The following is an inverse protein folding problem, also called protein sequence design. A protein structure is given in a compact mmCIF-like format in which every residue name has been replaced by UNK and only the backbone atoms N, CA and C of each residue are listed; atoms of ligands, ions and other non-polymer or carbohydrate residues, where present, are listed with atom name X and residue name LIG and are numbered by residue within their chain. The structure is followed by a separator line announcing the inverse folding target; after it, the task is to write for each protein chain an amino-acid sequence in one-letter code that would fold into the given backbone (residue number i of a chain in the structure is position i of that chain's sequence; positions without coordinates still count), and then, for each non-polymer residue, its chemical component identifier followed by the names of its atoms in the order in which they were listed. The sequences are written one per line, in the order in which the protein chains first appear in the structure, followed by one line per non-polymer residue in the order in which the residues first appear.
data_IF_646204522796
#
_entry.id   IF_646204522796
#
_cell.length_a   1.000
_cell.length_b   1.000
_cell.length_c   1.000
_cell.angle_alpha   90.00
_cell.angle_beta   90.00
_cell.angle_gamma   90.00
#
_symmetry.space_group_name_H-M   'P 1'
#
loop_
_entity.id
_entity.type
_entity.pdbx_description
1 polymer ?
#
# COMPACT_ATOMS: atom_id res chain seq x y z
N UNK A 1 8.23 -0.89 -18.56
CA UNK A 1 7.75 0.86 -18.33
C UNK A 1 7.85 0.74 -16.98
N UNK A 2 8.97 1.36 -16.59
CA UNK A 2 9.31 1.91 -14.92
C UNK A 2 8.25 3.18 -14.97
N UNK A 3 7.61 2.46 -13.54
CA UNK A 3 6.87 3.75 -12.56
C UNK A 3 7.28 4.65 -12.22
N UNK A 4 6.73 5.80 -12.64
CA UNK A 4 7.09 7.48 -12.33
C UNK A 4 7.72 7.40 -10.51
N UNK A 5 6.88 6.58 -9.89
CA UNK A 5 7.04 6.80 -8.25
C UNK A 5 8.05 6.10 -8.22
N UNK A 6 8.75 5.41 -9.02
CA UNK A 6 9.73 4.55 -8.84
C UNK A 6 10.85 5.01 -9.05
N UNK A 7 11.02 5.67 -10.28
CA UNK A 7 12.19 6.33 -10.71
C UNK A 7 12.20 7.34 -9.85
N UNK A 8 11.26 8.14 -9.04
CA UNK A 8 11.19 9.41 -8.07
C UNK A 8 12.16 8.78 -6.87
N UNK A 9 11.74 7.41 -6.36
CA UNK A 9 12.47 7.09 -5.22
C UNK A 9 13.61 6.78 -5.45
N UNK A 10 13.89 5.97 -6.56
CA UNK A 10 15.43 5.86 -6.76
C UNK A 10 16.33 6.97 -6.99
N UNK A 11 15.76 8.18 -7.58
CA UNK A 11 16.59 9.60 -7.31
C UNK A 11 16.95 9.70 -6.09
N UNK A 12 15.76 9.82 -5.39
CA UNK A 12 16.16 10.10 -4.01
C UNK A 12 16.98 9.63 -3.26
N UNK A 13 17.32 8.13 -3.07
CA UNK A 13 18.09 7.51 -2.32
C UNK A 13 19.48 7.26 -2.95
N UNK A 14 19.44 7.95 -4.32
CA UNK A 14 20.70 7.91 -4.73
C UNK A 14 21.33 9.49 -4.52
N UNK A 15 20.27 10.40 -4.28
CA UNK A 15 20.77 11.64 -3.57
C UNK A 15 21.31 11.39 -2.59
N UNK A 16 20.08 10.94 -1.60
CA UNK A 16 20.46 10.68 -0.11
C UNK A 16 22.09 10.16 -0.20
N UNK A 17 22.48 9.09 -0.70
CA UNK A 17 23.63 7.82 -0.37
C UNK A 17 25.22 8.68 -0.87
N UNK A 18 24.73 9.78 -1.77
CA UNK A 18 25.70 11.00 -1.97
C UNK A 18 25.81 12.07 -1.13
N UNK A 19 24.79 12.21 -0.35
CA UNK A 19 24.98 13.51 0.65
C UNK A 19 24.71 13.42 2.17
N UNK A 20 24.60 11.66 2.20
CA UNK A 20 24.63 11.05 3.85
C UNK A 20 25.08 9.53 4.05
N UNK A 21 25.75 9.85 5.34
CA UNK A 21 26.68 8.20 6.28
C UNK A 21 25.66 7.70 6.47
N UNK A 22 24.37 7.93 6.62
CA UNK A 22 23.25 7.37 7.27
C UNK A 22 22.73 6.15 6.48
N UNK A 23 22.22 5.12 7.31
CA UNK A 23 21.36 4.06 6.82
C UNK A 23 20.32 4.06 6.33
N UNK A 24 19.80 5.28 6.49
CA UNK A 24 18.09 5.18 6.49
C UNK A 24 17.50 6.66 5.89
N UNK A 25 16.47 6.57 4.95
CA UNK A 25 15.97 8.00 4.91
C UNK A 25 14.87 8.57 5.47
N UNK A 26 15.00 9.98 5.59
CA UNK A 26 14.15 10.04 6.23
C UNK A 26 12.13 9.79 5.92
N UNK A 27 11.52 8.68 5.92
CA UNK A 27 10.33 8.32 5.58
C UNK A 27 9.38 9.58 5.33
N UNK A 28 9.10 10.48 6.61
CA UNK A 28 7.91 11.49 6.65
C UNK A 28 7.78 12.37 5.47
N UNK A 29 9.54 12.65 5.20
CA UNK A 29 9.34 13.75 4.18
C UNK A 29 9.03 13.23 2.89
N UNK A 30 9.69 12.05 2.55
CA UNK A 30 9.36 11.46 1.28
C UNK A 30 7.87 11.21 1.09
N UNK A 31 7.03 10.64 2.45
CA UNK A 31 5.26 10.23 2.17
C UNK A 31 4.75 11.06 1.64
N UNK A 32 5.46 12.74 2.55
CA UNK A 32 4.42 13.76 1.97
C UNK A 32 4.46 14.48 0.90
N UNK A 33 5.63 14.46 0.43
CA UNK A 33 6.17 14.51 -1.33
C UNK A 33 5.30 13.18 -2.25
N UNK A 34 5.76 12.20 -1.22
CA UNK A 34 4.90 11.06 -2.56
C UNK A 34 3.43 11.14 -2.81
N UNK A 35 2.16 11.80 -1.48
CA UNK A 35 1.04 11.91 -1.53
C UNK A 35 0.54 12.80 -1.88
N UNK A 36 1.29 13.96 -2.08
CA UNK A 36 0.88 15.35 -2.76
C UNK A 36 0.99 15.29 -4.58
N UNK A 37 2.73 14.37 -4.55
CA UNK A 37 2.63 14.46 -6.24
C UNK A 37 2.42 13.73 -6.80
N UNK A 38 2.03 12.46 -6.37
CA UNK A 38 1.64 11.42 -7.21
C UNK A 38 -0.23 11.09 -7.22
N UNK A 39 -0.74 10.53 -8.02
CA UNK A 39 -1.89 9.97 -7.74
C UNK A 39 -1.75 7.98 -7.24
N UNK A 40 -3.23 8.22 -6.51
CA UNK A 40 -3.42 6.98 -5.94
C UNK A 40 -3.17 5.55 -6.91
N UNK A 41 -3.15 5.96 -8.60
CA UNK A 41 -2.79 5.00 -9.27
C UNK A 41 -1.53 5.06 -9.32
N UNK A 42 -0.92 5.68 -9.55
CA UNK A 42 0.80 5.82 -9.64
C UNK A 42 1.46 4.96 -8.55
N UNK A 43 1.02 5.50 -7.26
CA UNK A 43 1.37 5.17 -5.67
C UNK A 43 0.84 3.79 -5.52
N UNK A 44 -0.31 3.07 -6.54
CA UNK A 44 -1.13 2.16 -6.03
C UNK A 44 0.20 0.67 -7.37
N UNK A 45 0.60 1.15 -7.87
CA UNK A 45 1.45 0.23 -9.24
C UNK A 45 2.77 -0.15 -8.49
N UNK A 46 3.12 0.79 -7.85
CA UNK A 46 4.75 1.12 -7.15
C UNK A 46 4.34 -0.25 -5.57
N UNK A 47 3.44 -0.48 -5.27
CA UNK A 47 3.24 -0.97 -3.89
C UNK A 47 3.26 -2.36 -4.51
N UNK A 48 4.03 -2.80 -3.53
CA UNK A 48 5.11 -4.37 -3.98
C UNK A 48 3.69 -5.42 -3.15
N UNK A 49 2.44 -4.90 -3.12
CA UNK A 49 1.16 -5.85 -2.66
C UNK A 49 0.25 -5.33 -3.64
N UNK A 50 -0.48 -6.59 -3.90
CA UNK A 50 -1.58 -7.10 -4.98
C UNK A 50 -3.20 -7.74 -3.83
N UNK A 51 -3.70 -6.88 -4.03
CA UNK A 51 -5.43 -6.55 -3.39
C UNK A 51 -6.43 -7.76 -4.04
N UNK A 52 -6.67 -8.73 -3.44
CA UNK A 52 -7.79 -9.56 -3.89
C UNK A 52 -9.16 -9.93 -2.96
N UNK A 53 -10.23 -10.11 -3.47
CA UNK A 53 -11.11 -10.77 -2.33
C UNK A 53 -11.32 -12.27 -2.88
N UNK A 54 -11.02 -13.60 -2.07
CA UNK A 54 -11.27 -14.62 -2.58
C UNK A 54 -11.88 -14.78 -1.34
N UNK A 55 -12.72 -15.86 -1.19
CA UNK A 55 -13.51 -16.76 -0.25
C UNK A 55 -13.82 -16.19 0.72
N UNK A 56 -14.78 -15.22 0.67
CA UNK A 56 -14.97 -14.11 1.54
C UNK A 56 -14.19 -13.36 2.52
N UNK A 57 -12.88 -12.93 2.05
CA UNK A 57 -12.27 -12.23 2.35
C UNK A 57 -11.26 -11.62 1.67
N UNK A 58 -11.17 -10.61 1.96
CA UNK A 58 -9.97 -9.09 1.81
C UNK A 58 -8.44 -10.11 1.67
N UNK A 59 -7.48 -10.23 0.67
CA UNK A 59 -6.14 -10.87 0.98
C UNK A 59 -4.97 -9.77 -0.01
N UNK A 60 -3.74 -9.62 0.57
CA UNK A 60 -3.38 -8.88 0.15
C UNK A 60 -1.93 -10.20 -0.08
N UNK A 61 -1.37 -9.92 -1.53
CA UNK A 61 -0.21 -10.72 -1.73
C UNK A 61 0.94 -10.14 -2.06
N UNK A 62 1.98 -10.14 -1.21
CA UNK A 62 3.32 -9.82 -1.76
C UNK A 62 4.03 -9.81 -3.18
N UNK A 63 4.99 -9.71 -3.88
CA UNK A 63 5.59 -9.86 -5.02
C UNK A 63 6.21 -11.17 -4.77
N UNK A 64 6.32 -12.04 -3.56
CA UNK A 64 6.76 -13.57 -3.54
C UNK A 64 5.64 -14.34 -3.33
N UNK A 65 4.01 -13.64 -3.73
CA UNK A 65 3.02 -14.51 -3.78
C UNK A 65 2.27 -15.15 -1.69
N UNK A 66 3.28 -14.49 -1.38
CA UNK A 66 2.76 -14.49 0.16
C UNK A 66 1.87 -13.68 0.42
N UNK A 67 0.70 -15.03 0.85
CA UNK A 67 -1.20 -14.43 1.61
C UNK A 67 -0.77 -13.72 2.75
N UNK A 68 -1.17 -12.47 3.25
CA UNK A 68 -1.93 -12.00 4.48
C UNK A 68 -3.67 -11.90 4.20
N UNK A 69 -4.00 -12.16 5.30
CA UNK A 69 -5.55 -12.15 4.92
C UNK A 69 -5.70 -10.79 5.52
N UNK A 70 -6.46 -9.92 5.16
CA UNK A 70 -6.18 -8.30 6.08
C UNK A 70 -7.63 -8.50 6.39
N UNK A 71 -8.66 -8.48 5.90
CA UNK A 71 -10.43 -8.67 6.68
C UNK A 71 -11.62 -9.93 6.41
N UNK A 72 -11.75 -10.29 7.18
CA UNK A 72 -13.01 -11.56 6.80
C UNK A 72 -13.91 -11.05 6.69
N UNK A 73 -14.55 -10.88 5.77
CA UNK A 73 -15.36 -10.06 4.98
C UNK A 73 -17.03 -10.52 5.68
N UNK A 74 -17.10 -11.66 6.11
CA UNK A 74 -18.02 -12.86 7.24
C UNK A 74 -18.72 -11.79 8.57
N UNK A 75 -17.50 -11.23 8.75
CA UNK A 75 -17.62 -10.67 10.02
C UNK A 75 -18.46 -9.63 10.42
N UNK A 76 -18.61 -8.80 9.09
CA UNK A 76 -19.38 -7.31 9.12
C UNK A 76 -20.74 -7.89 8.23
N UNK A 77 -21.78 -6.79 9.14
CA UNK A 77 -22.79 -6.70 7.70
C UNK A 77 -23.10 -5.45 7.45
N UNK A 78 -22.27 -4.60 6.79
CA UNK A 78 -22.01 -3.34 6.57
C UNK A 78 -20.76 -3.30 5.67
N UNK A 79 -20.74 -2.74 4.21
CA UNK A 79 -19.41 -2.49 3.13
C UNK A 79 -18.64 -1.27 4.28
N UNK A 80 -19.14 -0.63 5.25
CA UNK A 80 -18.55 0.25 5.88
C UNK A 80 -17.40 -0.25 6.91
N UNK A 81 -17.76 -1.19 7.88
CA UNK A 81 -17.31 -2.20 8.75
C UNK A 81 -16.01 -2.91 8.20
N UNK A 82 -16.46 -3.36 6.89
CA UNK A 82 -15.73 -3.94 5.93
C UNK A 82 -14.08 -2.94 5.62
N UNK A 83 -14.92 -2.27 5.26
CA UNK A 83 -13.44 -0.47 4.59
C UNK A 83 -12.72 -0.54 6.44
N UNK A 84 -13.94 -0.05 7.33
CA UNK A 84 -12.56 0.30 8.56
C UNK A 84 -12.07 -0.77 8.66
N UNK A 85 -12.24 -1.79 8.58
CA UNK A 85 -11.35 -2.86 9.48
C UNK A 85 -9.75 -3.19 8.40
N UNK A 86 -10.43 -3.65 6.77
CA UNK A 86 -9.57 -3.41 6.09
C UNK A 86 -8.29 -2.25 6.13
N UNK A 87 -9.01 -0.67 6.37
CA UNK A 87 -8.08 0.10 6.38
C UNK A 87 -6.95 0.26 7.41
N UNK A 88 -7.80 -0.50 8.55
CA UNK A 88 -7.19 -0.29 10.38
C UNK A 88 -5.77 -1.09 10.11
N UNK A 89 -5.88 -3.25 9.39
CA UNK A 89 -5.17 -3.65 9.34
C UNK A 89 -4.41 -3.67 8.25
N UNK A 90 -4.35 -3.43 6.82
CA UNK A 90 -3.95 -2.70 5.91
C UNK A 90 -2.91 -1.69 6.22
N UNK A 91 -3.40 -0.83 6.73
CA UNK A 91 -2.14 0.60 7.54
C UNK A 91 -1.44 -0.26 8.06
N UNK A 92 -2.16 -0.88 9.35
CA UNK A 92 -0.88 -0.95 10.39
C UNK A 92 0.30 -2.74 10.19
N UNK A 93 0.15 -3.43 8.46
CA UNK A 93 0.86 -4.68 8.85
C UNK A 93 1.34 -4.38 7.64
N UNK A 94 1.28 -3.92 6.57
CA UNK A 94 1.82 -3.70 5.46
C UNK A 94 2.17 -2.37 5.07
N UNK A 95 3.79 -2.76 4.59
CA UNK A 95 4.37 -1.97 3.93
C UNK A 95 5.14 -2.20 2.98
N UNK A 96 5.85 -1.10 1.96
CA UNK A 96 6.62 -0.93 0.93
C UNK A 96 7.97 -0.86 1.07
N UNK A 97 9.31 -1.39 0.51
CA UNK A 97 10.45 -1.36 1.03
C UNK A 97 11.10 -0.78 -0.44
N UNK A 98 11.72 0.34 -0.70
CA UNK A 98 13.05 0.57 -1.42
C UNK A 98 14.23 0.51 -1.15
N UNK A 99 14.69 0.10 -2.50
CA UNK A 99 16.43 -0.42 -2.27
C UNK A 99 17.06 0.57 -2.84
N UNK A 100 18.61 0.52 -3.16
CA UNK A 100 19.50 1.19 -3.57
C UNK A 100 19.76 0.03 -4.91
N UNK A 101 21.16 0.81 -5.72
CA UNK A 101 21.33 0.31 -6.64
C UNK A 101 22.73 -1.25 -5.91
N UNK A 102 22.89 -1.37 -4.48
CA UNK A 102 23.63 -2.32 -4.31
C UNK A 102 22.61 -3.41 -3.07
N UNK A 103 21.16 -3.02 -3.59
CA UNK A 103 20.12 -4.13 -2.86
C UNK A 103 20.15 -4.06 -0.93
N UNK A 104 20.69 -2.55 -0.93
CA UNK A 104 20.21 -2.52 0.73
C UNK A 104 18.77 -1.67 0.52
N UNK A 105 18.08 -1.60 1.77
CA UNK A 105 17.09 -1.10 2.21
C UNK A 105 17.59 0.26 2.42
N UNK A 106 16.45 1.25 1.95
CA UNK A 106 16.64 2.78 2.29
C UNK A 106 15.96 3.44 2.53
N UNK A 107 14.32 2.67 2.20
CA UNK A 107 13.36 3.80 2.81
C UNK A 107 11.82 2.62 2.83
N UNK A 108 11.13 2.70 4.02
CA UNK A 108 9.85 2.14 4.15
C UNK A 108 9.03 3.15 3.68
N UNK A 109 7.43 2.87 3.15
CA UNK A 109 6.55 3.27 2.96
C UNK A 109 5.77 2.55 3.46
N UNK A 110 5.28 2.96 4.42
CA UNK A 110 4.13 2.47 5.55
C UNK A 110 2.62 3.35 5.04
N UNK A 111 1.89 2.22 4.68
CA UNK A 111 0.63 1.75 3.74
C UNK A 111 -0.37 3.26 4.68
N UNK A 112 -0.60 3.09 6.15
CA UNK A 112 -1.00 4.08 6.65
C UNK A 112 -0.46 5.41 6.91
N UNK A 113 0.13 6.14 6.70
CA UNK A 113 1.18 7.52 6.52
C UNK A 113 0.96 7.64 5.13
N UNK A 114 1.35 7.13 4.33
CA UNK A 114 0.65 7.06 2.49
C UNK A 114 -0.88 7.43 2.67
N UNK A 115 -1.70 6.63 3.20
CA UNK A 115 -3.06 6.84 3.12
C UNK A 115 -3.09 8.17 3.87
N UNK A 116 -3.00 8.96 5.23
CA UNK A 116 -3.06 10.49 5.68
C UNK A 116 -2.73 11.11 4.63
N UNK A 117 -1.99 11.31 3.68
CA UNK A 117 -1.96 12.01 2.56
C UNK A 117 -2.07 11.99 1.45
N UNK A 118 -2.88 11.01 0.97
CA UNK A 118 -2.89 10.59 -0.64
C UNK A 118 -4.23 10.11 -0.57
N UNK A 119 -5.09 9.30 0.58
CA UNK A 119 -5.94 8.54 0.16
C UNK A 119 -5.83 6.91 -0.24
N UNK A 120 -4.87 6.48 -0.33
CA UNK A 120 -4.45 5.78 -1.12
C UNK A 120 -5.38 3.96 -0.36
N UNK A 121 -5.39 4.17 1.08
CA UNK A 121 -6.26 2.76 1.22
C UNK A 121 -7.87 2.78 0.57
N UNK A 122 -7.99 4.41 0.86
CA UNK A 122 -9.49 4.75 0.30
C UNK A 122 -9.94 4.17 -1.02
N UNK A 123 -8.59 3.89 -2.24
CA UNK A 123 -8.38 3.72 -3.31
C UNK A 123 -8.33 2.73 -3.98
N UNK A 124 -7.99 2.02 -3.07
CA UNK A 124 -7.29 0.30 -3.00
C UNK A 124 -8.90 0.26 -2.74
N UNK A 125 -9.75 0.24 -1.98
CA UNK A 125 -10.38 -0.47 -1.02
C UNK A 125 -12.24 0.12 -2.31
N UNK A 126 -12.10 1.21 -2.96
CA UNK A 126 -12.80 1.35 -4.21
C UNK A 126 -12.50 0.16 -4.77
N UNK A 127 -11.49 -0.26 -5.42
CA UNK A 127 -11.26 -1.21 -6.82
C UNK A 127 -11.64 -2.73 -5.61
N UNK A 128 -11.97 -3.07 -4.77
CA UNK A 128 -12.71 -4.40 -4.00
C UNK A 128 -13.91 -4.31 -4.32
N UNK A 129 -14.40 -3.03 -3.95
CA UNK A 129 -15.97 -2.76 -3.58
C UNK A 129 -16.67 -3.95 -4.24
N UNK A 130 -17.16 -3.57 -5.23
CA UNK A 130 -18.32 -4.37 -6.33
C UNK A 130 -17.79 -6.15 -5.08
N UNK A 131 -16.67 -6.42 -5.47
CA UNK A 131 -16.76 -7.92 -5.05
C UNK A 131 -16.95 -8.26 -3.36
N UNK A 132 -16.86 -6.81 -2.67
CA UNK A 132 -17.19 -7.38 -1.21
C UNK A 132 -18.73 -6.89 -1.44
N UNK A 133 -18.98 -6.19 -2.11
CA UNK A 133 -20.87 -5.89 -1.97
C UNK A 133 -21.25 -7.55 -2.22
N UNK A 134 -20.69 -7.85 -3.05
CA UNK A 134 -20.73 -9.71 -3.87
C UNK A 134 -21.25 -10.36 -3.06
N UNK A 135 -19.90 -10.59 -1.90
CA UNK A 135 -19.71 -11.72 -0.57
C UNK A 135 -20.82 -10.95 0.39
N UNK A 136 -20.99 -9.64 0.72
CA UNK A 136 -22.02 -9.24 1.85
C UNK A 136 -23.78 -9.77 1.24
N UNK A 137 -24.34 -9.73 0.15
CA UNK A 137 -25.06 -9.99 -0.91
C UNK A 137 -25.65 -11.40 -0.80
N UNK A 138 -24.67 -11.91 -0.66
CA UNK A 138 -24.48 -13.44 -1.04
C UNK A 138 -24.85 -14.35 0.39
N UNK A 139 -24.80 -13.37 1.62
CA UNK A 139 -25.19 -14.45 3.02
C UNK A 139 -26.97 -14.08 3.12
N UNK A 140 -27.36 -13.25 2.05
CA UNK A 140 -28.98 -13.42 2.23
C UNK A 140 -29.21 -14.32 1.71
#
# INVERSE_FOLDING_TARGET
MSSKVYEYVKKEIKMFNFQSGQSWMNEEKIIKVLGKKFTNQDLYEVLMWRFVVEENKIIAYDLENRKRIICNITDYDTLEGVREDFISIAGCYLWGVFYDEQNRPRLELYLDEIHKESGLLDFIFALLQTSVESCLRSRI
#
